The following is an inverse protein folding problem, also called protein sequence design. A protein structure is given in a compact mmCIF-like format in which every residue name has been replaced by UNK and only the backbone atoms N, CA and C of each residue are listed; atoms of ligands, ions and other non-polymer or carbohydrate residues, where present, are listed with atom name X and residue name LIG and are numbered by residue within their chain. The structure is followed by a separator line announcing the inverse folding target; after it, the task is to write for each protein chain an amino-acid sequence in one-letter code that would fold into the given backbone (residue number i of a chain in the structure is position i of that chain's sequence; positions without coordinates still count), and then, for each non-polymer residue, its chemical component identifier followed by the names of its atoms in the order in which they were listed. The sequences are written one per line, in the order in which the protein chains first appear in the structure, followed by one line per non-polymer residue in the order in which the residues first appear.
data_IF_091348101024
#
_entry.id   IF_091348101024
#
_cell.length_a   1.000
_cell.length_b   1.000
_cell.length_c   1.000
_cell.angle_alpha   90.00
_cell.angle_beta   90.00
_cell.angle_gamma   90.00
#
_symmetry.space_group_name_H-M   'P 1'
#
loop_
_entity.id
_entity.type
_entity.pdbx_description
1 polymer ?
#
# COMPACT_ATOMS: atom_id res chain seq x y z
N UNK A 1 -4.47 15.02 17.26
CA UNK A 1 -4.10 13.63 18.27
C UNK A 1 -3.62 14.60 19.19
N UNK A 2 -3.65 13.78 20.65
CA UNK A 2 -3.03 14.19 21.71
C UNK A 2 -1.54 13.33 21.72
N UNK A 3 -0.41 14.82 21.89
CA UNK A 3 1.25 14.04 21.53
C UNK A 3 1.55 13.87 22.88
N UNK A 4 0.84 14.46 24.05
CA UNK A 4 1.49 14.14 25.66
C UNK A 4 1.66 12.84 26.18
N UNK A 5 0.72 12.11 25.63
CA UNK A 5 1.02 10.87 25.63
C UNK A 5 1.42 9.41 24.50
N UNK A 6 1.56 8.27 24.52
CA UNK A 6 1.77 7.64 23.59
C UNK A 6 0.03 6.75 23.72
N UNK A 7 -0.07 6.85 22.47
CA UNK A 7 -1.02 6.19 21.49
C UNK A 7 -1.80 5.43 22.40
N UNK A 8 -0.89 4.07 22.41
CA UNK A 8 -1.41 3.09 22.97
C UNK A 8 -2.09 3.08 24.56
N UNK A 9 -1.68 4.21 25.47
CA UNK A 9 -1.51 4.71 26.63
C UNK A 9 -3.11 5.31 26.71
N UNK A 10 -3.85 5.92 25.68
CA UNK A 10 -4.92 6.54 25.14
C UNK A 10 -5.60 5.69 24.35
N UNK A 11 -5.23 4.53 23.50
CA UNK A 11 -6.43 3.00 23.50
C UNK A 11 -6.18 2.02 24.68
N UNK A 12 -5.98 1.87 25.50
CA UNK A 12 -6.49 1.46 26.64
C UNK A 12 -7.47 1.61 27.13
N UNK A 13 -8.18 2.78 27.19
CA UNK A 13 -9.40 3.41 27.98
C UNK A 13 -10.47 2.43 27.10
N UNK A 14 -10.38 2.01 26.09
CA UNK A 14 -11.05 1.21 25.80
C UNK A 14 -11.23 -0.33 25.88
N UNK A 15 -10.49 -0.59 27.24
CA UNK A 15 -10.42 -2.23 27.52
C UNK A 15 -10.52 -2.03 28.90
N UNK A 16 -11.30 -0.46 29.51
CA UNK A 16 -11.96 -0.98 30.52
C UNK A 16 -12.44 -1.40 30.79
N UNK A 17 -14.05 -1.31 30.61
CA UNK A 17 -14.71 -1.98 31.06
C UNK A 17 -14.78 -3.69 30.84
N UNK A 18 -13.78 -4.11 29.98
CA UNK A 18 -13.32 -5.63 29.99
C UNK A 18 -12.64 -5.69 31.16
N UNK A 19 -12.06 -4.44 31.96
CA UNK A 19 -11.05 -5.11 33.38
C UNK A 19 -9.86 -6.00 32.38
N UNK A 20 -9.57 -5.80 31.24
CA UNK A 20 -8.44 -6.21 30.96
C UNK A 20 -7.20 -5.17 30.67
N UNK A 21 -6.41 -5.03 31.55
CA UNK A 21 -4.95 -4.33 31.53
C UNK A 21 -3.83 -5.12 30.96
N UNK A 22 -3.95 -6.55 31.02
CA UNK A 22 -2.62 -7.15 30.76
C UNK A 22 -2.78 -6.99 29.57
N UNK A 23 -2.09 -5.94 28.55
CA UNK A 23 -1.94 -5.38 27.62
C UNK A 23 -0.38 -4.62 27.30
N UNK A 24 0.45 -5.26 26.51
CA UNK A 24 1.50 -4.63 26.44
C UNK A 24 1.77 -3.79 24.80
N UNK A 25 2.88 -2.94 24.64
CA UNK A 25 2.60 -2.46 23.33
C UNK A 25 3.81 -1.36 22.89
N UNK A 26 3.83 -1.17 21.74
CA UNK A 26 4.54 -0.69 21.44
C UNK A 26 4.30 1.07 20.27
N UNK A 27 4.66 1.96 20.52
CA UNK A 27 4.26 3.28 19.61
C UNK A 27 5.09 3.27 18.88
N UNK A 28 4.76 3.50 17.32
CA UNK A 28 6.14 3.75 15.99
C UNK A 28 5.91 4.65 15.36
N UNK A 29 6.78 5.53 14.97
CA UNK A 29 6.98 6.64 14.68
C UNK A 29 7.88 7.15 13.26
N UNK A 30 7.12 7.26 11.85
CA UNK A 30 7.85 7.15 10.96
C UNK A 30 7.13 7.53 9.95
N UNK A 31 6.77 8.70 9.54
CA UNK A 31 5.98 9.66 8.92
C UNK A 31 4.88 8.66 8.49
N UNK A 32 4.25 8.79 7.18
CA UNK A 32 3.53 7.61 6.74
C UNK A 32 3.39 6.10 6.64
N UNK A 33 4.57 6.05 6.85
CA UNK A 33 5.09 4.33 7.21
C UNK A 33 5.05 3.78 8.63
N UNK A 34 4.62 4.40 9.34
CA UNK A 34 4.45 4.09 11.04
C UNK A 34 3.40 3.08 11.31
N UNK A 35 2.67 2.99 10.55
CA UNK A 35 1.75 2.01 10.70
C UNK A 35 1.79 0.49 10.05
N UNK A 36 3.40 0.39 8.93
CA UNK A 36 3.52 -0.57 8.26
C UNK A 36 4.29 -1.30 9.67
N UNK A 37 5.36 0.03 9.99
CA UNK A 37 6.27 -0.50 11.32
C UNK A 37 5.40 -1.13 12.52
N UNK A 38 4.36 -1.11 12.81
CA UNK A 38 3.66 -1.19 13.89
C UNK A 38 3.05 -2.86 13.30
N UNK A 39 2.46 -3.06 12.05
CA UNK A 39 2.32 -4.25 11.59
C UNK A 39 3.87 -5.53 11.64
N UNK A 40 4.87 -4.94 11.03
CA UNK A 40 5.92 -5.82 11.09
C UNK A 40 6.44 -6.04 12.48
N UNK A 41 6.43 -4.89 13.35
CA UNK A 41 6.41 -5.42 14.46
C UNK A 41 5.74 -6.41 15.19
N UNK A 42 4.42 -6.68 15.03
CA UNK A 42 3.46 -7.92 15.49
C UNK A 42 3.38 -8.88 14.72
N UNK A 43 3.95 -8.85 14.10
CA UNK A 43 4.04 -10.18 12.56
C UNK A 43 5.38 -11.02 13.45
N UNK A 44 6.32 -10.17 13.52
CA UNK A 44 7.91 -10.41 13.80
C UNK A 44 7.53 -10.92 15.18
N UNK A 45 6.74 -10.14 16.19
CA UNK A 45 6.44 -10.60 17.56
C UNK A 45 5.37 -12.09 17.47
N UNK A 46 4.54 -12.51 16.60
CA UNK A 46 3.82 -13.24 16.78
C UNK A 46 4.89 -14.79 16.30
N UNK A 47 5.78 -14.68 15.13
CA UNK A 47 6.55 -16.02 14.69
C UNK A 47 7.56 -15.80 15.71
N UNK A 48 7.60 -14.75 17.12
CA UNK A 48 9.00 -14.95 17.80
C UNK A 48 8.78 -15.90 18.75
N UNK A 49 9.64 -16.46 19.59
CA UNK A 49 10.15 -17.45 20.75
C UNK A 49 8.66 -16.95 22.23
N UNK A 50 9.26 -15.35 22.13
CA UNK A 50 8.15 -14.67 22.84
C UNK A 50 7.01 -14.39 22.72
N UNK A 51 6.15 -14.87 21.66
CA UNK A 51 4.47 -15.25 21.88
C UNK A 51 4.43 -16.38 22.46
N UNK A 52 3.28 -15.67 23.08
CA UNK A 52 2.34 -16.42 24.31
C UNK A 52 0.75 -16.81 23.72
N UNK A 53 0.48 -16.59 23.21
CA UNK A 53 -0.52 -16.58 22.24
C UNK A 53 -1.54 -15.73 22.31
N UNK A 54 -1.54 -14.38 22.47
CA UNK A 54 -2.51 -13.47 22.50
C UNK A 54 -2.17 -12.79 21.26
N UNK A 55 -3.77 -12.24 20.43
CA UNK A 55 -3.36 -11.46 19.05
C UNK A 55 -2.63 -10.21 19.45
N UNK A 56 -2.30 -9.46 18.75
CA UNK A 56 -1.76 -8.12 18.13
C UNK A 56 -2.99 -7.30 17.84
N UNK A 57 -3.15 -6.11 18.02
CA UNK A 57 -3.83 -4.93 17.76
C UNK A 57 -2.84 -3.57 17.09
N UNK A 58 -2.98 -3.58 15.32
CA UNK A 58 -2.51 -2.90 14.78
C UNK A 58 -3.34 -1.50 14.76
N UNK A 59 -2.67 -0.50 15.29
CA UNK A 59 -3.65 0.91 15.03
C UNK A 59 -2.84 1.85 14.01
N UNK A 60 -3.10 2.30 13.01
CA UNK A 60 -2.55 2.99 12.14
C UNK A 60 -3.55 4.23 12.06
N UNK A 61 -3.45 5.34 12.51
CA UNK A 61 -4.05 6.47 12.22
C UNK A 61 -3.47 7.75 12.54
N UNK A 62 -4.08 8.56 11.58
CA UNK A 62 -3.35 10.44 11.66
C UNK A 62 -4.18 11.27 10.74
N UNK A 63 -3.76 12.77 10.89
CA UNK A 63 -4.05 13.63 10.54
C UNK A 63 -3.61 14.29 9.84
N UNK A 64 -3.38 14.65 8.36
CA UNK A 64 -2.88 15.06 7.38
C UNK A 64 -3.58 16.58 6.98
N UNK A 65 -2.53 17.44 7.81
CA UNK A 65 -3.01 18.96 7.98
C UNK A 65 -1.88 19.77 7.26
N UNK A 66 -2.47 20.55 6.23
CA UNK A 66 -1.46 21.24 5.15
C UNK A 66 -1.94 22.95 5.68
N UNK A 67 -0.86 23.93 5.81
CA UNK A 67 -1.03 25.43 5.26
C UNK A 67 -2.21 25.61 3.73
N UNK A 68 -2.23 26.99 4.24
CA UNK A 68 -2.95 27.09 2.95
C UNK A 68 -1.97 27.27 1.53
N UNK A 69 -2.92 26.46 0.43
CA UNK A 69 -1.83 26.07 -0.79
C UNK A 69 -2.11 24.99 -1.29
N UNK A 70 -1.44 24.81 -2.34
CA UNK A 70 -1.87 23.51 -3.04
C UNK A 70 -1.61 22.12 -2.57
N UNK A 71 -1.16 22.16 -1.83
CA UNK A 71 -0.77 20.75 -1.10
C UNK A 71 -2.55 20.31 -0.08
N UNK A 72 -2.72 21.64 0.08
CA UNK A 72 -4.35 21.20 1.71
C UNK A 72 -5.18 20.66 0.61
N UNK A 73 -5.82 20.53 -0.06
CA UNK A 73 -6.86 19.66 -0.61
C UNK A 73 -6.26 18.30 -0.77
N UNK A 74 -5.03 17.86 -0.77
CA UNK A 74 -5.34 16.67 -0.41
C UNK A 74 -4.72 16.12 0.77
N UNK A 75 -4.68 17.00 1.70
CA UNK A 75 -4.77 16.32 3.44
C UNK A 75 -6.50 16.01 3.79
N UNK A 76 -5.80 14.81 4.81
CA UNK A 76 -7.20 13.83 5.01
C UNK A 76 -7.05 13.09 6.74
N UNK A 77 -7.99 12.26 7.07
CA UNK A 77 -7.67 12.08 8.13
C UNK A 77 -8.47 10.77 8.14
N UNK A 78 -8.23 9.40 8.86
CA UNK A 78 -8.53 8.73 9.03
C UNK A 78 -7.67 7.36 9.96
N UNK A 79 -8.69 6.22 10.56
CA UNK A 79 -7.85 5.39 11.39
C UNK A 79 -8.07 3.94 10.70
N UNK A 80 -7.15 3.12 11.07
CA UNK A 80 -7.58 1.76 10.42
C UNK A 80 -7.05 0.42 11.83
N UNK A 81 -7.75 0.22 12.28
CA UNK A 81 -7.30 -1.08 12.92
C UNK A 81 -7.67 -2.22 12.67
N UNK A 82 -6.37 -3.19 12.88
CA UNK A 82 -5.91 -4.33 12.01
C UNK A 82 -5.79 -5.33 13.35
N UNK A 83 -6.41 -6.59 13.59
CA UNK A 83 -6.50 -7.78 14.77
C UNK A 83 -5.15 -8.27 13.30
N UNK A 84 -4.15 -8.83 14.25
CA UNK A 84 -3.07 -10.08 13.67
C UNK A 84 -2.88 -10.77 14.81
N UNK A 85 -3.04 -11.83 14.02
CA UNK A 85 -2.95 -13.52 14.52
C UNK A 85 -3.25 -14.48 13.58
N UNK A 86 -2.68 -15.39 14.04
CA UNK A 86 -2.81 -16.77 13.20
C UNK A 86 -4.00 -17.54 12.98
N UNK A 87 -4.43 -18.41 11.62
CA UNK A 87 -5.30 -18.29 10.85
C UNK A 87 -6.33 -16.93 9.97
N UNK A 88 -5.80 -16.30 10.16
CA UNK A 88 -6.01 -15.04 9.71
C UNK A 88 -6.81 -15.10 7.83
N UNK A 89 -7.60 -14.26 7.57
CA UNK A 89 -8.42 -14.40 5.82
C UNK A 89 -7.49 -13.44 5.44
N UNK A 90 -6.50 -12.71 5.52
CA UNK A 90 -5.45 -12.14 4.92
C UNK A 90 -3.99 -12.64 5.45
N UNK A 91 -3.24 -13.60 4.74
CA UNK A 91 -1.90 -13.87 5.36
C UNK A 91 -0.88 -13.30 4.57
N UNK A 92 -0.30 -13.07 5.56
CA UNK A 92 1.39 -12.30 5.23
C UNK A 92 1.78 -13.12 4.54
N UNK A 93 2.73 -13.03 3.07
CA UNK A 93 3.99 -13.91 2.37
C UNK A 93 4.84 -13.96 3.06
N UNK A 94 5.21 -15.19 3.96
CA UNK A 94 6.80 -14.71 4.58
C UNK A 94 7.84 -14.66 3.34
N UNK A 95 9.03 -13.67 3.99
CA UNK A 95 10.13 -13.37 3.28
C UNK A 95 10.10 -12.53 1.95
N UNK A 96 8.88 -11.97 1.45
CA UNK A 96 8.39 -11.56 0.41
C UNK A 96 8.09 -10.14 0.47
N UNK A 97 9.04 -9.14 1.17
CA UNK A 97 9.14 -8.27 1.45
C UNK A 97 10.58 -7.23 0.83
N UNK A 98 10.44 -6.40 -0.07
CA UNK A 98 11.38 -5.46 -0.40
C UNK A 98 11.50 -4.40 0.17
N UNK A 99 12.74 -4.00 0.66
CA UNK A 99 12.53 -2.91 1.65
C UNK A 99 13.55 -1.63 0.88
N UNK A 100 13.34 -0.21 1.18
CA UNK A 100 14.19 0.88 0.64
C UNK A 100 14.59 1.88 1.94
N UNK A 101 14.93 2.26 2.45
CA UNK A 101 15.74 2.79 3.31
C UNK A 101 16.33 4.15 3.22
N UNK A 102 16.83 5.67 3.28
CA UNK A 102 17.42 6.17 3.21
C UNK A 102 16.94 7.63 3.97
N UNK A 103 18.33 8.63 4.32
CA UNK A 103 18.13 9.97 5.37
C UNK A 103 17.27 10.98 4.39
N UNK A 104 16.28 11.88 4.05
CA UNK A 104 16.18 12.55 3.27
C UNK A 104 15.25 13.47 3.83
N UNK A 105 15.37 15.01 3.58
CA UNK A 105 14.56 16.29 4.29
C UNK A 105 13.14 16.70 3.21
N UNK A 106 12.65 15.73 2.55
CA UNK A 106 11.61 15.91 1.77
C UNK A 106 10.61 16.59 2.20
N UNK A 107 9.81 15.87 3.47
CA UNK A 107 8.69 16.01 3.94
C UNK A 107 9.25 15.94 5.68
N UNK A 108 8.56 17.04 6.38
CA UNK A 108 9.40 17.22 7.85
C UNK A 108 8.62 17.94 8.71
N UNK A 109 8.40 17.83 9.70
CA UNK A 109 7.81 18.65 10.70
C UNK A 109 8.81 19.62 11.94
N UNK A 110 9.72 20.08 11.43
CA UNK A 110 10.70 20.63 12.18
C UNK A 110 10.27 20.66 13.90
N UNK A 111 9.11 21.72 13.83
CA UNK A 111 8.32 22.10 15.43
C UNK A 111 7.36 21.21 15.29
N UNK A 112 7.50 20.65 17.10
CA UNK A 112 6.36 19.51 17.34
C UNK A 112 5.38 20.04 17.87
N UNK A 113 5.34 21.54 17.84
CA UNK A 113 3.79 22.04 18.51
C UNK A 113 3.08 22.22 17.09
N UNK A 114 3.36 22.56 15.98
CA UNK A 114 2.82 22.99 15.05
C UNK A 114 2.32 21.51 14.25
N UNK A 115 1.12 21.54 13.68
CA UNK A 115 0.25 20.15 12.84
C UNK A 115 1.05 20.12 11.54
N UNK A 116 1.89 21.20 10.62
CA UNK A 116 1.81 21.83 9.58
C UNK A 116 3.31 21.53 9.13
N UNK A 117 3.36 20.61 8.02
CA UNK A 117 5.05 19.99 7.63
C UNK A 117 5.71 21.03 6.65
N UNK A 118 6.56 21.17 6.85
CA UNK A 118 7.74 21.24 5.55
C UNK A 118 7.76 20.74 4.53
N UNK A 119 7.43 21.12 2.96
CA UNK A 119 7.32 20.00 1.89
C UNK A 119 8.28 20.37 0.99
N UNK A 120 8.91 19.63 0.41
CA UNK A 120 9.93 20.04 -0.69
C UNK A 120 9.02 18.89 -1.74
N UNK A 121 7.84 19.43 -2.84
CA UNK A 121 6.95 18.67 -3.23
C UNK A 121 7.46 17.50 -4.33
N UNK A 122 8.50 18.42 -5.21
CA UNK A 122 9.80 17.91 -6.38
C UNK A 122 9.89 16.92 -6.39
N UNK A 123 10.98 17.12 -4.75
CA UNK A 123 11.82 16.17 -4.13
C UNK A 123 10.96 14.76 -3.66
N UNK A 124 10.03 15.33 -2.82
CA UNK A 124 9.28 14.10 -2.16
C UNK A 124 8.95 12.81 -3.54
N UNK A 125 8.09 13.64 -4.69
CA UNK A 125 7.60 12.88 -5.61
C UNK A 125 8.48 12.10 -6.31
N UNK A 126 9.88 12.79 -6.42
CA UNK A 126 10.69 11.91 -6.74
C UNK A 126 11.21 10.47 -5.66
N UNK A 127 11.71 11.06 -4.73
CA UNK A 127 11.94 9.92 -3.56
C UNK A 127 11.07 9.03 -3.35
N UNK A 128 9.40 9.16 -3.52
CA UNK A 128 8.54 7.92 -3.78
C UNK A 128 8.55 7.30 -4.86
N UNK A 129 8.78 7.81 -5.81
CA UNK A 129 8.99 6.83 -7.36
C UNK A 129 10.61 6.07 -7.09
N UNK A 130 11.86 6.76 -6.53
CA UNK A 130 13.08 5.88 -6.78
C UNK A 130 12.93 4.63 -5.20
N UNK A 131 12.16 5.01 -4.09
CA UNK A 131 11.64 4.03 -3.05
C UNK A 131 11.14 3.01 -3.58
N UNK A 132 9.66 3.15 -4.75
CA UNK A 132 9.05 2.52 -5.51
C UNK A 132 9.76 1.40 -6.16
N UNK A 133 10.73 2.14 -7.04
CA UNK A 133 11.31 1.23 -7.59
C UNK A 133 12.41 0.01 -7.15
N UNK A 134 13.36 0.74 -5.96
CA UNK A 134 14.02 -0.14 -4.84
C UNK A 134 13.22 -1.33 -4.82
N UNK A 135 11.94 -1.07 -3.87
CA UNK A 135 11.65 -2.15 -3.47
C UNK A 135 10.73 -2.86 -4.22
N UNK A 136 10.04 -2.71 -5.39
CA UNK A 136 10.08 -3.76 -6.44
C UNK A 136 10.96 -4.68 -6.91
N UNK A 137 12.09 -3.78 -7.12
CA UNK A 137 13.40 -5.00 -7.07
C UNK A 137 13.71 -6.12 -6.26
N UNK A 138 13.58 -5.27 -5.23
CA UNK A 138 13.98 -6.17 -3.64
C UNK A 138 13.38 -7.05 -3.22
N UNK A 139 11.53 -6.97 -3.73
CA UNK A 139 11.00 -7.85 -3.64
C UNK A 139 10.84 -9.23 -5.02
N UNK A 140 11.32 -8.70 -6.06
CA UNK A 140 11.45 -9.60 -7.49
C UNK A 140 12.72 -10.34 -6.82
N UNK A 141 13.59 -10.00 -6.52
CA UNK A 141 15.31 -10.62 -6.20
C UNK A 141 15.13 -11.88 -5.38
N UNK A 142 13.99 -11.41 -4.13
CA UNK A 142 13.45 -11.85 -3.16
C UNK A 142 13.01 -13.61 -3.58
N UNK A 143 11.68 -12.85 -4.18
CA UNK A 143 10.59 -13.94 -4.58
C UNK A 143 11.46 -14.95 -5.38
N UNK A 144 12.62 -14.60 -6.54
CA UNK A 144 13.16 -15.30 -7.48
C UNK A 144 13.83 -16.31 -6.59
N UNK A 145 14.49 -15.80 -5.44
CA UNK A 145 15.66 -16.60 -4.12
C UNK A 145 14.60 -17.56 -3.71
N UNK A 146 13.48 -17.84 -3.54
CA UNK A 146 12.59 -18.51 -2.94
C UNK A 146 12.24 -20.29 -4.43
N UNK A 147 12.56 -19.63 -5.49
CA UNK A 147 12.10 -20.11 -6.56
C UNK A 147 12.71 -21.90 -6.22
N UNK A 148 12.10 -22.97 -6.13
CA UNK A 148 13.33 -23.96 -6.42
C UNK A 148 14.97 -23.93 -6.97
N UNK A 149 15.48 -24.17 -7.64
CA UNK A 149 16.92 -24.30 -8.14
C UNK A 149 15.88 -25.08 -10.01
N UNK A 150 15.33 -24.57 -10.38
CA UNK A 150 14.91 -25.22 -11.86
C UNK A 150 16.29 -26.05 -12.57
N UNK A 151 16.27 -27.45 -12.08
CA UNK A 151 17.38 -28.30 -13.08
C UNK A 151 16.68 -28.10 -14.30
N UNK A 152 18.12 -27.09 -15.27
CA UNK A 152 18.19 -26.98 -16.49
C UNK A 152 17.20 -27.06 -17.48
N UNK A 153 15.77 -27.02 -16.78
CA UNK A 153 14.34 -27.09 -18.10
C UNK A 153 13.98 -25.57 -17.93
N UNK A 154 14.67 -24.55 -18.72
CA UNK A 154 13.61 -23.49 -19.11
C UNK A 154 12.28 -23.39 -18.63
N UNK A 155 11.14 -23.06 -17.35
CA UNK A 155 9.83 -22.82 -18.05
C UNK A 155 9.77 -22.50 -19.27
N UNK A 156 9.72 -22.75 -19.87
CA UNK A 156 8.78 -22.09 -21.48
C UNK A 156 7.53 -22.02 -20.87
N UNK A 157 7.49 -20.62 -20.72
CA UNK A 157 5.89 -20.22 -20.39
C UNK A 157 4.78 -20.41 -21.83
N UNK A 158 4.27 -21.33 -21.53
CA UNK A 158 3.17 -22.07 -22.24
C UNK A 158 2.80 -20.64 -23.59
N UNK A 159 2.94 -20.19 -24.13
CA UNK A 159 3.03 -19.12 -25.17
C UNK A 159 1.94 -20.78 -26.29
N UNK A 160 1.16 -20.75 -26.18
CA UNK A 160 -0.43 -21.15 -27.32
C UNK A 160 0.11 -20.17 -27.94
N UNK A 161 0.07 -20.62 -29.45
CA UNK A 161 -0.39 -20.08 -30.37
C UNK A 161 -1.12 -18.76 -30.90
N UNK A 162 -2.18 -18.81 -29.90
CA UNK A 162 -3.32 -18.15 -30.04
C UNK A 162 -3.80 -17.30 -28.91
N UNK A 163 -2.39 -16.15 -28.22
CA UNK A 163 -3.15 -15.90 -26.80
C UNK A 163 -3.48 -14.04 -27.72
N UNK A 164 -4.66 -14.01 -27.42
CA UNK A 164 -5.03 -12.76 -28.09
C UNK A 164 -4.47 -11.81 -26.85
N UNK A 165 -4.07 -10.49 -27.56
CA UNK A 165 -3.49 -9.42 -27.17
C UNK A 165 -3.80 -8.66 -25.32
N UNK A 166 -4.67 -9.61 -24.84
CA UNK A 166 -5.20 -9.46 -23.63
C UNK A 166 -4.31 -10.51 -23.03
N UNK A 167 -4.28 -11.53 -22.68
CA UNK A 167 -3.81 -12.58 -22.11
C UNK A 167 -1.93 -12.68 -21.83
N UNK A 168 -1.10 -11.63 -22.61
CA UNK A 168 0.49 -11.59 -22.64
C UNK A 168 0.11 -10.77 -20.83
N UNK A 169 0.81 -11.74 -19.85
CA UNK A 169 0.60 -11.30 -18.66
C UNK A 169 2.57 -10.54 -18.27
N UNK A 170 2.68 -9.53 -17.72
CA UNK A 170 3.75 -8.82 -17.50
C UNK A 170 4.23 -9.50 -16.20
N UNK A 171 5.43 -9.38 -15.41
CA UNK A 171 5.92 -9.83 -14.47
C UNK A 171 5.18 -9.23 -13.40
N UNK A 172 4.62 -8.30 -13.52
CA UNK A 172 3.77 -7.16 -11.92
C UNK A 172 2.25 -8.12 -12.36
N UNK A 173 1.84 -8.52 -13.04
CA UNK A 173 0.34 -9.37 -12.93
C UNK A 173 0.60 -10.96 -12.26
N UNK A 174 2.14 -10.84 -11.31
CA UNK A 174 1.71 -11.76 -9.79
C UNK A 174 1.27 -11.20 -9.26
N UNK A 175 0.91 -10.04 -8.70
CA UNK A 175 0.13 -9.11 -8.02
C UNK A 175 -1.63 -9.38 -8.57
N UNK A 176 -2.48 -9.99 -8.27
CA UNK A 176 -3.97 -9.69 -8.88
C UNK A 176 -4.49 -8.64 -8.49
N UNK A 177 -4.32 -8.19 -7.00
CA UNK A 177 -4.71 -6.76 -6.65
C UNK A 177 -3.39 -5.78 -6.49
N UNK A 178 -3.92 -4.63 -6.08
CA UNK A 178 -2.45 -3.94 -5.27
C UNK A 178 -3.31 -2.33 -4.27
N UNK A 179 -2.53 -1.82 -3.42
CA UNK A 179 -2.85 -1.33 -2.61
C UNK A 179 -1.35 -0.04 -2.61
N UNK A 180 -1.69 0.95 -2.77
CA UNK A 180 -0.34 1.93 -2.70
C UNK A 180 -0.56 2.77 -1.57
N UNK A 181 0.57 3.54 -0.61
CA UNK A 181 0.37 4.45 0.22
C UNK A 181 -0.34 5.23 -1.20
N UNK A 182 -1.11 6.60 -0.79
CA UNK A 182 -1.91 7.21 -1.55
C UNK A 182 -1.47 8.84 -1.17
N UNK A 183 -0.19 9.18 -1.14
CA UNK A 183 -0.44 10.76 -0.98
C UNK A 183 -1.67 11.91 -1.75
N UNK A 184 -1.74 11.01 -2.82
CA UNK A 184 -2.39 11.57 -3.88
C UNK A 184 -3.15 10.78 -4.78
N UNK A 185 -4.11 10.86 -5.76
CA UNK A 185 -4.62 9.62 -6.23
C UNK A 185 -4.04 9.28 -7.36
N UNK A 186 -3.69 10.57 -8.07
CA UNK A 186 -2.85 10.69 -9.40
C UNK A 186 -1.58 9.83 -8.79
N UNK A 187 -0.78 10.08 -8.19
CA UNK A 187 0.25 9.51 -7.45
C UNK A 187 0.11 7.67 -7.39
N UNK A 188 -0.50 7.26 -7.23
CA UNK A 188 -1.11 5.79 -7.07
C UNK A 188 -1.10 5.16 -8.79
N UNK A 189 -1.70 5.84 -9.85
CA UNK A 189 -1.58 5.51 -10.82
C UNK A 189 -0.62 5.46 -11.96
N UNK A 190 0.51 6.69 -11.56
CA UNK A 190 1.98 6.56 -12.06
C UNK A 190 2.61 5.65 -11.13
N UNK A 191 2.48 5.39 -10.06
CA UNK A 191 3.25 4.11 -9.22
C UNK A 191 3.02 3.05 -9.85
N UNK A 192 1.91 2.54 -10.41
CA UNK A 192 1.72 1.42 -10.95
C UNK A 192 2.34 1.40 -12.52
N UNK A 193 1.96 2.61 -13.14
CA UNK A 193 2.37 2.48 -14.71
C UNK A 193 4.21 2.63 -14.64
N UNK A 194 4.65 3.17 -13.52
CA UNK A 194 6.00 2.89 -13.35
C UNK A 194 6.91 1.10 -13.09
N UNK A 195 5.91 0.71 -12.18
CA UNK A 195 6.20 -0.95 -12.27
C UNK A 195 6.27 -1.57 -13.20
N UNK A 196 5.45 -1.18 -14.49
CA UNK A 196 5.45 -1.80 -15.76
C UNK A 196 7.11 -1.35 -16.27
N UNK A 197 6.98 0.13 -16.48
CA UNK A 197 8.31 0.54 -16.92
C UNK A 197 9.66 -0.47 -16.33
N UNK A 198 9.73 -0.42 -14.87
CA UNK A 198 10.80 -1.43 -14.70
C UNK A 198 10.77 -2.67 -15.15
N UNK A 199 9.59 -3.64 -15.09
CA UNK A 199 9.61 -4.98 -15.81
C UNK A 199 9.84 -4.60 -17.46
N UNK A 200 9.60 -3.67 -18.01
CA UNK A 200 10.16 -3.05 -19.88
C UNK A 200 11.90 -3.05 -19.11
N UNK A 201 12.19 -2.21 -18.74
CA UNK A 201 13.84 -2.47 -18.83
C UNK A 201 14.49 -3.56 -17.81
N UNK A 202 13.49 -4.48 -17.40
CA UNK A 202 13.92 -5.81 -17.00
C UNK A 202 13.81 -6.57 -18.56
N UNK A 203 13.01 -6.45 -19.16
CA UNK A 203 12.98 -7.02 -20.32
C UNK A 203 12.30 -6.25 -21.98
N UNK A 204 13.34 -5.77 -21.94
CA UNK A 204 12.50 -5.05 -23.16
C UNK A 204 11.57 -5.89 -24.47
N UNK A 205 12.24 -6.97 -24.36
CA UNK A 205 11.92 -7.73 -25.86
C UNK A 205 10.73 -8.56 -25.71
N UNK A 206 10.00 -8.26 -24.39
CA UNK A 206 8.63 -8.73 -24.12
C UNK A 206 7.38 -8.34 -24.89
N UNK A 207 6.71 -9.47 -25.42
CA UNK A 207 5.52 -8.70 -26.42
C UNK A 207 4.58 -7.68 -26.01
N UNK A 208 4.63 -7.52 -25.13
CA UNK A 208 4.06 -6.19 -24.43
C UNK A 208 4.25 -4.92 -24.90
N UNK A 209 5.52 -4.83 -25.12
CA UNK A 209 6.01 -3.80 -25.38
C UNK A 209 6.54 -3.31 -26.64
N UNK A 210 6.18 -3.77 -27.62
CA UNK A 210 6.37 -4.06 -29.05
C UNK A 210 6.17 -2.48 -29.61
N UNK A 211 5.08 -1.81 -28.71
CA UNK A 211 5.09 -0.48 -29.30
C UNK A 211 5.49 0.66 -28.33
N UNK A 212 6.57 0.23 -27.80
CA UNK A 212 7.29 1.28 -26.28
C UNK A 212 8.32 1.67 -27.20
N UNK A 213 8.34 3.38 -27.42
CA UNK A 213 9.55 3.50 -28.07
C UNK A 213 10.95 3.27 -27.46
N UNK A 214 11.75 2.44 -28.10
CA UNK A 214 13.07 1.88 -27.79
C UNK A 214 14.00 2.87 -27.10
N UNK A 215 14.16 3.95 -27.22
CA UNK A 215 14.83 5.33 -26.31
C UNK A 215 14.10 5.16 -25.09
N UNK A 216 13.27 4.63 -24.85
CA UNK A 216 12.72 4.73 -23.26
C UNK A 216 13.58 3.55 -22.65
N UNK A 217 14.30 3.22 -22.95
CA UNK A 217 15.28 1.71 -22.33
C UNK A 217 16.42 2.61 -22.02
N UNK A 218 16.94 3.50 -22.44
CA UNK A 218 18.21 3.64 -22.37
C UNK A 218 17.91 5.00 -21.72
N UNK A 219 17.17 5.71 -21.27
CA UNK A 219 17.52 6.77 -20.61
C UNK A 219 17.90 6.21 -18.98
N UNK A 220 18.56 7.85 -18.97
CA UNK A 220 19.63 8.20 -17.43
C UNK A 220 17.96 7.53 -16.30
N UNK A 221 18.74 7.00 -15.35
CA UNK A 221 17.40 7.15 -14.31
C UNK A 221 17.00 7.78 -13.89
N UNK A 222 17.96 9.30 -13.18
CA UNK A 222 17.61 10.52 -12.59
C UNK A 222 16.30 11.38 -13.62
N UNK A 223 16.87 10.85 -14.99
CA UNK A 223 15.92 11.88 -16.12
C UNK A 223 14.64 10.95 -16.22
N UNK A 224 14.60 9.62 -16.24
CA UNK A 224 13.25 9.10 -15.89
C UNK A 224 12.12 8.78 -15.25
N UNK A 225 12.64 9.54 -13.89
CA UNK A 225 11.62 9.19 -12.80
C UNK A 225 11.18 10.73 -13.06
N UNK A 226 11.10 11.74 -13.73
CA UNK A 226 10.40 13.00 -14.27
C UNK A 226 10.36 12.89 -15.70
N UNK A 227 10.85 11.99 -16.74
CA UNK A 227 9.85 11.90 -17.80
C UNK A 227 8.62 11.59 -18.51
N UNK A 228 8.23 12.64 -19.19
CA UNK A 228 6.84 12.52 -19.61
C UNK A 228 6.27 11.83 -20.52
N UNK A 229 7.41 11.30 -20.94
CA UNK A 229 6.78 10.49 -22.63
C UNK A 229 6.76 9.59 -21.90
N UNK A 230 8.16 8.62 -20.81
CA UNK A 230 7.99 7.50 -19.85
C UNK A 230 6.00 7.54 -19.45
N UNK A 231 6.16 8.44 -18.31
CA UNK A 231 4.72 8.76 -17.90
C UNK A 231 3.31 8.29 -18.46
N UNK A 232 3.93 8.85 -20.26
CA UNK A 232 2.07 9.02 -20.64
C UNK A 232 1.74 7.69 -21.16
N UNK A 233 3.34 6.50 -21.62
CA UNK A 233 3.45 5.62 -22.05
C UNK A 233 2.32 4.20 -21.35
N UNK A 234 3.39 4.42 -20.66
CA UNK A 234 3.13 3.36 -19.07
C UNK A 234 1.58 3.72 -18.66
N UNK A 235 1.18 4.54 -18.95
CA UNK A 235 0.14 5.17 -18.03
C UNK A 235 -1.08 4.36 -18.86
N UNK A 236 -0.80 4.84 -20.23
CA UNK A 236 -2.01 4.48 -21.63
C UNK A 236 -1.77 2.66 -21.63
N UNK A 237 -0.64 2.03 -21.37
CA UNK A 237 -0.23 0.62 -21.38
C UNK A 237 -0.83 0.08 -20.30
N UNK A 238 -1.07 0.22 -19.11
CA UNK A 238 -1.25 -0.17 -17.41
C UNK A 238 -3.07 0.07 -17.59
N UNK A 239 -3.72 0.98 -18.11
CA UNK A 239 -4.81 1.68 -17.84
C UNK A 239 -5.98 0.76 -17.74
N UNK A 240 -6.21 -0.56 -18.13
CA UNK A 240 -7.04 -1.40 -18.21
C UNK A 240 -6.98 -2.61 -16.56
N UNK A 241 -5.13 -2.60 -16.60
CA UNK A 241 -4.95 -3.60 -15.29
C UNK A 241 -4.88 -2.38 -14.16
N UNK A 242 -4.98 -0.87 -14.39
CA UNK A 242 -5.47 -0.40 -13.46
C UNK A 242 -6.57 -0.32 -12.91
N UNK A 243 -7.91 -0.27 -13.75
CA UNK A 243 -8.40 -0.12 -13.52
C UNK A 243 -9.15 -1.87 -12.88
N UNK A 244 -8.92 -2.67 -12.99
CA UNK A 244 -9.10 -4.46 -12.71
C UNK A 244 -8.81 -4.20 -11.46
N UNK A 245 -7.37 -4.01 -11.60
CA UNK A 245 -5.99 -4.07 -10.06
C UNK A 245 -5.79 -3.29 -8.58
N UNK A 246 -6.08 -2.08 -9.33
CA UNK A 246 -5.62 -1.02 -8.27
C UNK A 246 -7.19 -0.20 -7.78
N UNK A 247 -7.87 0.00 -8.79
CA UNK A 247 -8.88 0.93 -8.23
C UNK A 247 -10.04 0.55 -7.60
N UNK A 248 -9.93 -1.07 -7.32
CA UNK A 248 -10.74 -1.03 -6.01
C UNK A 248 -10.56 -0.82 -4.51
N UNK A 249 -9.21 -0.34 -4.51
CA UNK A 249 -8.61 -0.20 -3.42
C UNK A 249 -8.68 1.70 -3.08
N UNK A 250 -9.30 2.09 -3.84
CA UNK A 250 -9.06 3.63 -4.39
C UNK A 250 -9.97 4.35 -3.46
N UNK A 251 -11.10 3.36 -3.12
CA UNK A 251 -12.38 4.07 -2.40
C UNK A 251 -12.24 4.71 -1.44
N UNK A 252 -11.63 4.77 -0.64
CA UNK A 252 -11.49 5.26 0.38
C UNK A 252 -10.37 6.80 0.41
N UNK A 253 -9.21 6.28 -0.44
CA UNK A 253 -8.22 7.40 -0.66
C UNK A 253 -8.78 8.25 -1.47
N UNK A 254 -9.56 8.39 -2.37
CA UNK A 254 -10.76 9.03 -3.19
C UNK A 254 -11.55 9.84 -2.06
N UNK A 255 -12.31 9.70 -1.33
CA UNK A 255 -12.68 10.31 -0.52
C UNK A 255 -12.42 11.00 1.08
N UNK A 256 -11.36 10.62 0.79
CA UNK A 256 -10.75 10.81 2.56
C UNK A 256 -9.39 11.66 2.36
N UNK A 257 -8.82 11.59 1.24
CA UNK A 257 -7.87 12.22 0.90
C UNK A 257 -6.21 11.68 1.40
N UNK A 258 -5.32 11.82 1.91
CA UNK A 258 -3.94 11.06 2.28
C UNK A 258 -4.04 11.09 3.96
N UNK A 259 -4.61 10.07 4.40
CA UNK A 259 -4.10 9.72 6.06
C UNK A 259 -3.30 9.47 6.53
N UNK A 260 -1.59 9.94 6.26
CA UNK A 260 -0.72 9.37 6.37
C UNK A 260 -0.78 7.89 6.52
N UNK A 261 -0.14 7.59 7.90
CA UNK A 261 0.09 5.84 8.08
C UNK A 261 -0.87 4.87 8.10
N UNK A 262 -2.38 5.67 7.98
CA UNK A 262 -3.51 4.89 7.74
C UNK A 262 -3.83 4.59 6.46
N UNK A 263 -3.34 5.46 5.28
CA UNK A 263 -3.86 5.15 3.94
C UNK A 263 -3.38 4.08 3.11
N UNK A 264 -2.34 3.50 3.38
CA UNK A 264 -2.11 2.49 2.43
C UNK A 264 -3.35 1.53 2.98
N UNK A 265 -3.47 0.81 3.95
CA UNK A 265 -4.39 -0.07 4.95
C UNK A 265 -5.69 0.29 4.72
N UNK A 266 -5.86 1.83 4.40
CA UNK A 266 -7.10 2.18 3.93
C UNK A 266 -7.50 1.91 2.53
N UNK A 267 -6.79 1.86 1.58
CA UNK A 267 -6.36 1.65 0.56
C UNK A 267 -6.78 -0.23 0.36
N UNK A 268 -6.38 -1.26 1.28
CA UNK A 268 -6.66 -2.54 1.76
C UNK A 268 -7.92 -2.61 2.29
N UNK A 269 -8.45 -1.80 3.51
CA UNK A 269 -9.52 -1.90 3.46
C UNK A 269 -10.73 -1.64 2.04
N UNK A 270 -10.54 -0.61 1.71
CA UNK A 270 -11.55 -0.49 0.56
C UNK A 270 -11.07 -1.65 -0.31
N UNK A 271 -10.28 -2.03 -0.47
CA UNK A 271 -10.47 -3.71 -1.96
C UNK A 271 -10.92 -4.63 -1.40
N UNK A 272 -11.05 -4.50 0.06
CA UNK A 272 -11.99 -5.60 0.54
C UNK A 272 -13.43 -5.55 0.80
N UNK A 273 -13.33 -4.31 0.65
CA UNK A 273 -15.22 -4.04 0.95
C UNK A 273 -15.84 -3.86 -0.72
N UNK A 274 -14.52 -3.35 -1.50
CA UNK A 274 -14.61 -3.42 -3.07
C UNK A 274 -15.51 -4.46 -3.73
N UNK A 275 -14.49 -5.58 -3.60
CA UNK A 275 -14.40 -6.84 -4.36
C UNK A 275 -14.89 -8.06 -3.60
N UNK A 276 -15.77 -8.60 -4.51
CA UNK A 276 -16.94 -9.80 -3.65
C UNK A 276 -15.81 -10.91 -3.09
N UNK A 277 -16.44 -11.27 -2.27
CA UNK A 277 -15.28 -12.54 -1.52
C UNK A 277 -14.82 -13.81 -2.11
N UNK A 278 -15.41 -14.18 -3.10
CA UNK A 278 -15.38 -15.14 -4.16
C UNK A 278 -13.98 -14.96 -4.81
N UNK A 279 -14.33 -13.58 -5.59
CA UNK A 279 -13.15 -13.41 -6.66
C UNK A 279 -11.89 -13.04 -5.68
N UNK A 280 -11.73 -12.60 -4.31
CA UNK A 280 -10.69 -12.59 -3.37
C UNK A 280 -10.01 -13.94 -3.21
N UNK A 281 -10.52 -14.75 -3.57
CA UNK A 281 -10.21 -16.44 -3.03
C UNK A 281 -9.35 -16.61 -3.54
N UNK A 282 -7.92 -17.25 -3.36
CA UNK A 282 -6.52 -17.42 -3.93
C UNK A 282 -5.83 -16.42 -3.99
N UNK A 283 -6.15 -15.25 -4.02
CA UNK A 283 -5.46 -14.14 -4.85
C UNK A 283 -4.06 -13.35 -3.99
N UNK A 284 -3.06 -12.35 -4.82
CA UNK A 284 -2.27 -12.61 -3.96
C UNK A 284 -2.20 -10.48 -4.20
N UNK A 285 -2.16 -9.97 -3.10
CA UNK A 285 -2.74 -8.54 -3.00
C UNK A 285 -0.99 -7.82 -2.52
N UNK A 286 -0.58 -6.80 -3.64
CA UNK A 286 0.49 -6.95 -3.45
C UNK A 286 0.72 -5.19 -2.71
N UNK A 287 1.35 -4.67 -1.31
CA UNK A 287 1.20 -3.69 -0.91
C UNK A 287 2.25 -2.85 -1.24
N UNK A 288 2.53 -1.33 -1.15
CA UNK A 288 3.37 -0.71 -1.31
C UNK A 288 3.46 0.72 -0.23
N UNK A 289 3.58 0.63 0.76
CA UNK A 289 3.96 1.74 1.61
C UNK A 289 5.26 2.20 1.68
N UNK A 290 5.03 3.89 2.11
CA UNK A 290 5.90 4.59 1.83
C UNK A 290 5.91 5.42 3.07
N UNK A 291 7.15 6.23 3.49
CA UNK A 291 7.04 7.41 4.37
C UNK A 291 8.11 8.38 4.33
N UNK A 292 7.05 9.47 4.39
CA UNK A 292 9.27 10.67 3.91
C UNK A 292 9.77 10.43 4.88
N UNK A 293 11.05 10.99 4.56
CA UNK A 293 12.10 10.88 5.82
C UNK A 293 13.44 10.17 5.57
N UNK A 294 13.44 8.85 4.54
CA UNK A 294 12.19 8.09 3.68
C UNK A 294 12.28 6.52 4.59
N UNK A 295 11.15 6.16 4.54
CA UNK A 295 10.94 4.38 4.56
C UNK A 295 10.46 3.67 3.93
N UNK A 296 10.55 2.72 3.31
CA UNK A 296 9.30 2.22 2.53
C UNK A 296 9.66 0.61 2.37
N UNK A 297 8.27 -0.20 1.60
CA UNK A 297 8.19 -1.54 1.42
C UNK A 297 7.40 -1.45 0.74
N UNK A 298 7.69 -2.77 -0.01
CA UNK A 298 7.04 -3.85 -1.05
C UNK A 298 6.96 -5.13 0.16
N UNK A 299 5.12 -5.73 0.33
CA UNK A 299 5.19 -6.68 0.45
C UNK A 299 4.14 -7.48 0.44
N UNK A 300 3.38 -8.45 0.12
CA UNK A 300 2.39 -9.25 -0.21
C UNK A 300 1.80 -9.67 0.71
N UNK A 301 0.03 -9.69 0.77
CA UNK A 301 -0.82 -10.79 1.15
C UNK A 301 -1.49 -12.03 0.11
N UNK A 302 -1.77 -12.87 0.78
CA UNK A 302 -2.48 -13.69 -0.07
C UNK A 302 -3.65 -14.04 0.80
N UNK A 303 -5.31 -13.98 0.47
CA UNK A 303 -6.37 -14.50 0.61
C UNK A 303 -5.89 -16.22 0.28
N UNK A 304 -5.80 -16.98 1.47
CA UNK A 304 -6.39 -18.54 1.50
C UNK A 304 -7.62 -18.90 0.85
N UNK A 305 -7.37 -20.53 0.50
CA UNK A 305 -8.85 -21.06 -0.11
C UNK A 305 -9.12 -20.79 -1.75
N UNK A 306 -9.95 -21.57 -1.85
CA UNK A 306 -11.19 -21.49 -3.17
C UNK A 306 -12.16 -20.87 -3.34
N UNK A 307 -12.52 -20.88 -3.70
CA UNK A 307 -14.06 -20.49 -4.47
C UNK A 307 -15.42 -21.08 -3.96
N UNK A 308 -14.57 -22.47 -3.14
CA UNK A 308 -15.50 -23.91 -3.12
C UNK A 308 -15.48 -23.60 -0.97
N UNK A 309 -14.68 -23.22 -0.95
CA UNK A 309 -14.34 -22.39 1.12
C UNK A 309 -15.00 -21.21 1.45
N UNK A 310 -16.26 -22.04 1.52
CA UNK A 310 -17.56 -21.13 2.48
C UNK A 310 -17.19 -20.59 3.11
N UNK A 311 -15.86 -21.02 3.99
CA UNK A 311 -15.97 -20.17 5.70
C UNK A 311 -14.68 -19.41 5.03
N UNK A 312 -13.84 -19.02 4.22
CA UNK A 312 -13.04 -18.23 3.80
C UNK A 312 -13.68 -17.22 3.33
N UNK A 313 -14.51 -17.95 2.38
CA UNK A 313 -15.64 -16.83 1.96
C UNK A 313 -16.33 -15.75 2.71
N UNK A 314 -16.65 -16.71 3.46
CA UNK A 314 -17.98 -15.89 4.90
C UNK A 314 -17.11 -15.15 5.70
N UNK A 315 -15.47 -15.39 6.16
CA UNK A 315 -14.64 -14.95 6.88
C UNK A 315 -14.46 -13.22 5.89
N UNK A 316 -13.76 -13.36 4.65
CA UNK A 316 -13.44 -12.17 3.70
C UNK A 316 -15.05 -11.32 4.34
N UNK A 317 -16.56 -11.84 4.10
CA UNK A 317 -17.66 -11.25 3.43
C UNK A 317 -18.16 -10.76 5.06
N UNK A 318 -17.48 -11.05 6.36
CA UNK A 318 -17.90 -10.56 7.69
C UNK A 318 -16.68 -9.57 7.80
N UNK A 319 -15.69 -9.26 7.35
CA UNK A 319 -14.45 -8.48 7.63
C UNK A 319 -14.94 -7.20 6.83
N UNK A 320 -15.52 -7.61 5.64
CA UNK A 320 -16.12 -6.47 4.85
C UNK A 320 -17.49 -5.85 5.08
N UNK A 321 -18.09 -6.41 5.61
CA UNK A 321 -19.76 -5.98 6.53
C UNK A 321 -19.07 -4.98 7.93
N UNK A 322 -18.08 -5.39 8.38
CA UNK A 322 -17.57 -4.93 9.38
C UNK A 322 -16.93 -3.43 9.22
N UNK A 323 -16.24 -3.32 8.41
CA UNK A 323 -15.68 -2.37 7.71
C UNK A 323 -16.80 -1.35 7.24
N UNK A 324 -18.17 -1.87 6.87
CA UNK A 324 -19.47 -1.08 6.56
C UNK A 324 -18.38 0.64 5.50
N UNK A 325 -17.86 0.52 4.82
CA UNK A 325 -17.09 1.37 4.55
C UNK A 325 -18.00 2.49 3.86
N UNK A 326 -19.31 1.78 2.62
CA UNK A 326 -19.88 2.57 2.34
C UNK A 326 -21.13 4.11 3.20
N UNK A 327 -21.33 3.25 4.13
CA UNK A 327 -22.35 3.88 5.14
C UNK A 327 -21.16 4.78 6.60
N UNK A 328 -20.49 4.50 6.30
CA UNK A 328 -19.08 5.37 7.01
C UNK A 328 -19.41 6.24 6.09
N UNK A 329 -19.00 6.54 4.74
CA UNK A 329 -18.66 7.63 3.83
C UNK A 329 -19.90 8.70 3.76
N UNK A 330 -20.82 8.00 3.37
CA UNK A 330 -22.05 8.56 3.65
C UNK A 330 -22.72 9.19 4.80
N UNK A 331 -22.25 8.92 5.66
CA UNK A 331 -22.32 9.95 7.38
C UNK A 331 -22.17 10.71 7.27
N UNK A 332 -20.61 11.06 6.49
CA UNK A 332 -19.60 11.82 6.57
C UNK A 332 -20.60 13.69 6.40
N UNK A 333 -20.58 14.42 7.29
CA UNK A 333 -20.74 15.77 6.87
C UNK A 333 -19.96 16.88 6.50
N UNK A 334 -20.66 17.21 4.92
CA UNK A 334 -19.62 18.27 4.17
C UNK A 334 -20.12 19.52 4.56
N UNK A 335 -18.91 20.01 5.39
CA UNK A 335 -19.06 21.77 5.25
C UNK A 335 -18.05 22.95 4.52
N UNK A 336 -18.67 24.32 4.49
CA UNK A 336 -18.05 25.11 3.78
C UNK A 336 -16.75 25.35 3.86
N UNK A 337 -15.65 25.43 3.08
CA UNK A 337 -13.90 25.89 3.31
C UNK A 337 -14.14 26.65 4.03
N UNK A 338 -14.62 27.63 4.63
CA UNK A 338 -14.68 28.94 5.22
C UNK A 338 -14.44 28.25 6.72
N UNK A 339 -15.40 27.18 6.94
CA UNK A 339 -15.28 26.59 8.52
C UNK A 339 -14.17 26.05 8.94
N UNK A 340 -13.47 25.29 7.55
CA UNK A 340 -11.93 24.47 8.09
C UNK A 340 -11.01 25.52 8.03
N UNK A 341 -11.30 27.14 7.78
CA UNK A 341 -10.32 27.68 8.32
C UNK A 341 -10.38 28.45 9.53
N UNK A 342 -11.86 28.07 9.79
CA UNK A 342 -11.78 29.02 11.50
C UNK A 342 -11.38 27.62 12.43
N UNK A 343 -11.21 26.43 11.83
CA UNK A 343 -10.93 25.29 13.03
C UNK A 343 -9.23 24.69 12.94
N UNK A 344 -8.65 25.14 11.66
CA UNK A 344 -7.34 24.87 11.26
C UNK A 344 -6.51 26.06 10.75
#
# INVERSE_FOLDING_TARGET
MDKSKSVKSVLMQLFQDSGNFNVEGVDTVNACYGGTNALFNSINWLESSAWDGRDAVVVAGDIALYKKGNARPTGGAGCVAMLIGPDAPLVFEPGLRGTYITHVYDFYKPDLTSEYPIVDGQLSLRCYTEALDACYKAYTARERSQEPPTNGFAMTNGHGEDATAGDIKAPMDRFDFMAFHAPTCKLVSKSYARLLYNDYLADPSHPLFTEVPPELRDLEYQASLSDKVVEKTFLSLTKKRFTERVKPSMVIPTMCGNMYCGSVYAGLASLVSSVAPDLLMGKRIGIFSYGSGLASSMFSLRVPGDTNDTAAVDAIGAMAEKLNIQDRLDARMTVAPERYDEVC
#
